data_IF_553484347409
#
_entry.id   IF_553484347409
#
_cell.length_a   1.000
_cell.length_b   1.000
_cell.length_c   1.000
_cell.angle_alpha   90.00
_cell.angle_beta   90.00
_cell.angle_gamma   90.00
#
_symmetry.space_group_name_H-M   'P 1'
#
loop_
_entity.id
_entity.type
_entity.pdbx_description
1 polymer ?
#
# COMPACT_ATOMS: atom_id res chain seq x y z
N UNK A 1 -48.89 0.79 0.60
CA UNK A 1 -47.98 1.53 1.57
C UNK A 1 -47.19 0.68 1.91
N UNK A 2 -45.95 1.24 1.39
CA UNK A 2 -45.18 2.32 1.38
C UNK A 2 -43.77 1.47 2.09
N UNK A 3 -42.74 0.61 1.78
CA UNK A 3 -41.37 0.31 2.09
C UNK A 3 -40.65 1.05 2.02
N UNK A 4 -40.01 2.39 2.60
CA UNK A 4 -38.93 2.96 2.32
C UNK A 4 -37.20 2.41 2.77
N UNK A 5 -36.55 2.01 2.26
CA UNK A 5 -35.04 3.24 2.25
C UNK A 5 -34.37 2.58 1.09
N UNK A 6 -34.22 2.39 0.15
CA UNK A 6 -33.00 2.45 -0.63
C UNK A 6 -31.75 3.72 -0.46
N UNK A 7 -31.30 2.65 0.77
CA UNK A 7 -29.61 3.02 1.03
C UNK A 7 -29.03 2.09 0.48
N UNK A 8 -28.33 2.27 -0.45
CA UNK A 8 -26.87 1.47 -1.40
C UNK A 8 -25.65 1.75 -0.68
N UNK A 9 -25.86 1.73 0.77
CA UNK A 9 -24.33 1.69 1.65
C UNK A 9 -23.41 0.47 1.37
N UNK A 10 -22.52 1.12 1.36
CA UNK A 10 -21.18 0.25 0.70
C UNK A 10 -20.89 -0.65 1.34
N UNK A 11 -21.01 -2.22 1.02
CA UNK A 11 -20.65 -3.67 1.70
C UNK A 11 -19.44 -3.41 2.63
N UNK A 12 -18.24 -2.26 2.52
CA UNK A 12 -17.30 -2.23 3.71
C UNK A 12 -18.00 -1.21 4.85
N UNK A 13 -19.13 -0.27 5.04
CA UNK A 13 -19.84 0.02 5.92
C UNK A 13 -20.53 -0.64 7.47
N UNK A 14 -20.78 -2.02 6.59
CA UNK A 14 -21.66 -3.34 7.82
C UNK A 14 -20.74 -4.39 7.86
N UNK A 15 -19.48 -4.81 7.23
CA UNK A 15 -18.69 -5.44 6.72
C UNK A 15 -18.19 -6.18 8.28
N UNK A 16 -18.14 -7.20 8.75
CA UNK A 16 -17.60 -8.19 9.43
C UNK A 16 -16.14 -8.30 9.92
N UNK A 17 -15.66 -7.97 8.91
CA UNK A 17 -14.34 -7.59 8.63
C UNK A 17 -13.59 -6.50 8.30
N UNK A 18 -12.66 -6.03 9.60
CA UNK A 18 -12.57 -4.37 8.34
C UNK A 18 -11.51 -4.31 7.68
N UNK A 19 -11.42 -5.54 6.99
CA UNK A 19 -10.41 -5.40 5.83
C UNK A 19 -10.74 -6.81 4.83
N UNK A 20 -11.26 -6.82 3.20
CA UNK A 20 -12.05 -8.15 2.55
C UNK A 20 -10.57 -8.00 1.85
N UNK A 21 -9.51 -8.45 2.08
CA UNK A 21 -8.54 -8.75 1.10
C UNK A 21 -8.60 -10.10 0.47
N UNK A 22 -9.32 -11.31 0.65
CA UNK A 22 -9.49 -12.09 -0.07
C UNK A 22 -10.64 -11.49 -1.12
N UNK A 23 -11.43 -10.99 -1.06
CA UNK A 23 -11.86 -10.19 -2.50
C UNK A 23 -11.28 -9.47 -3.46
N UNK A 24 -9.66 -8.92 -2.79
CA UNK A 24 -8.79 -8.18 -3.56
C UNK A 24 -8.20 -9.23 -4.75
N UNK A 25 -9.17 -8.60 -5.93
CA UNK A 25 -8.69 -8.60 -7.41
C UNK A 25 -6.54 -9.42 -7.58
N UNK A 26 -6.42 -10.41 -7.59
CA UNK A 26 -4.69 -10.71 -7.73
C UNK A 26 -3.63 -10.61 -6.32
N UNK A 27 -5.21 -10.66 -5.03
CA UNK A 27 -4.01 -10.95 -3.84
C UNK A 27 -2.73 -10.95 -3.77
N UNK A 28 -1.96 -12.31 -4.51
CA UNK A 28 -1.14 -12.68 -3.58
C UNK A 28 -0.04 -12.13 -4.47
N UNK A 29 -0.30 -11.49 -5.98
CA UNK A 29 0.33 -10.74 -6.60
C UNK A 29 0.35 -9.32 -6.04
N UNK A 30 -0.57 -8.34 -5.68
CA UNK A 30 -0.18 -6.99 -5.05
C UNK A 30 0.26 -7.15 -4.16
N UNK A 31 -0.07 -7.98 -3.13
CA UNK A 31 0.54 -8.08 -1.84
C UNK A 31 2.24 -8.52 -1.62
N UNK A 32 2.30 -9.35 -3.02
CA UNK A 32 4.34 -9.39 -3.05
C UNK A 32 4.75 -8.54 -3.84
N UNK A 33 4.26 -7.51 -4.87
CA UNK A 33 4.74 -6.22 -5.11
C UNK A 33 4.86 -5.48 -3.83
N UNK A 34 3.86 -5.34 -3.33
CA UNK A 34 3.42 -4.34 -2.10
C UNK A 34 4.94 -4.56 -1.51
N UNK A 35 5.06 -5.75 -0.92
CA UNK A 35 5.91 -5.85 0.43
C UNK A 35 7.10 -5.66 -0.49
N UNK A 36 7.46 -5.80 -1.59
CA UNK A 36 8.78 -5.81 -2.81
C UNK A 36 9.18 -4.52 -2.57
N UNK A 37 7.96 -3.42 -3.00
CA UNK A 37 8.55 -2.17 -3.19
C UNK A 37 8.64 -1.21 -2.22
N UNK A 38 7.90 -2.10 -0.89
CA UNK A 38 8.49 -1.08 0.64
C UNK A 38 10.01 -1.81 0.30
N UNK A 39 9.98 -3.06 0.78
CA UNK A 39 11.52 -3.74 0.86
C UNK A 39 12.37 -2.33 0.12
N UNK A 40 11.89 -2.76 -0.75
CA UNK A 40 13.24 -1.45 -2.16
C UNK A 40 13.89 -0.48 -2.02
N UNK A 41 12.38 -0.01 -1.22
CA UNK A 41 12.91 1.67 -0.92
C UNK A 41 13.60 1.76 0.68
N UNK A 42 13.23 1.05 1.55
CA UNK A 42 13.66 0.71 2.55
C UNK A 42 15.06 0.69 2.22
N UNK A 43 15.69 0.25 1.45
CA UNK A 43 17.36 -0.29 1.06
C UNK A 43 17.73 0.54 0.26
N UNK A 44 17.27 1.12 -0.80
CA UNK A 44 17.83 2.18 -1.95
C UNK A 44 17.65 3.32 -1.33
N UNK A 45 16.74 4.36 -0.13
CA UNK A 45 16.99 5.46 0.08
C UNK A 45 18.48 5.73 1.24
N UNK A 46 19.15 4.76 2.05
CA UNK A 46 19.72 4.78 2.49
C UNK A 46 21.39 4.82 1.63
N UNK A 47 21.00 4.22 0.98
CA UNK A 47 22.70 3.70 -0.29
C UNK A 47 22.52 4.79 -0.99
N UNK A 48 21.40 5.71 -1.23
CA UNK A 48 21.33 6.46 -1.99
C UNK A 48 22.10 7.96 -1.53
N UNK A 49 21.66 7.94 0.21
CA UNK A 49 22.13 8.95 0.86
C UNK A 49 23.56 9.00 0.77
N UNK A 50 23.79 7.56 1.27
CA UNK A 50 25.85 7.51 1.55
C UNK A 50 25.99 7.61 0.03
N UNK A 51 25.98 7.42 -0.83
CA UNK A 51 26.26 7.64 -2.51
C UNK A 51 26.11 9.47 -2.50
N UNK A 52 25.31 9.73 -2.12
CA UNK A 52 25.25 11.42 -2.65
C UNK A 52 25.83 12.09 -1.55
N UNK A 53 25.89 11.92 0.00
CA UNK A 53 27.35 12.01 0.59
C UNK A 53 28.98 12.16 0.38
N UNK A 54 29.08 10.70 0.15
CA UNK A 54 30.34 10.74 -0.30
C UNK A 54 30.88 11.32 -2.01
N UNK A 55 29.94 11.67 -2.91
CA UNK A 55 30.33 12.62 -3.36
C UNK A 55 30.33 14.14 -2.77
N UNK A 56 29.66 15.24 -2.46
CA UNK A 56 29.48 15.87 -1.62
C UNK A 56 31.06 16.07 -1.08
N UNK A 57 31.57 14.68 -0.65
CA UNK A 57 32.69 14.96 0.37
C UNK A 57 34.22 15.16 -0.41
N UNK A 58 34.03 14.30 -1.71
CA UNK A 58 34.89 14.15 -2.80
C UNK A 58 34.87 14.92 -3.29
N UNK A 59 34.28 15.91 -3.45
CA UNK A 59 34.35 17.43 -4.31
C UNK A 59 34.98 18.37 -3.21
N UNK A 60 35.42 18.49 -2.38
CA UNK A 60 36.58 19.17 -1.46
C UNK A 60 37.82 19.03 -1.60
#
# INVERSE_FOLDING_TARGET
MGGGHGHDEPYYLHAKHMYNLDRMKNQKLTMSLGVLTAFSIGVFVPIYAVIFQQKKTASG
#
